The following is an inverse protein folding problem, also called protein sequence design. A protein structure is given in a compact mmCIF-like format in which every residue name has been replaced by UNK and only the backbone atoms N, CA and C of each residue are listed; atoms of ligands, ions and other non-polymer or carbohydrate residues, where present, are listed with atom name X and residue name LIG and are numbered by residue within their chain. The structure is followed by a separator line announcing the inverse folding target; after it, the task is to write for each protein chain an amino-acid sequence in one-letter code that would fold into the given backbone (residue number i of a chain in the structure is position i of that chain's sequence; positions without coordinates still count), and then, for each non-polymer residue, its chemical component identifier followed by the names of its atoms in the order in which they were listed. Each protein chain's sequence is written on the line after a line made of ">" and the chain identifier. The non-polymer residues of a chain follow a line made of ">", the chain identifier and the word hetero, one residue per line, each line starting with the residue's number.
data_IF_444290651954
#
_entry.id   IF_444290651954
#
_cell.length_a   1.000
_cell.length_b   1.000
_cell.length_c   1.000
_cell.angle_alpha   90.00
_cell.angle_beta   90.00
_cell.angle_gamma   90.00
#
_symmetry.space_group_name_H-M   'P 1'
#
loop_
_entity.id
_entity.type
_entity.pdbx_description
1 polymer ?
#
# COMPACT_ATOMS: atom_id res chain seq x y z
N UNK A 1 -18.77 8.00 24.26
CA UNK A 1 -18.57 8.20 23.03
C UNK A 1 -18.09 7.35 22.55
N UNK A 2 -18.55 6.30 21.12
CA UNK A 2 -18.62 5.91 21.22
C UNK A 2 -17.59 5.45 20.38
N UNK A 3 -16.28 4.54 21.24
CA UNK A 3 -15.28 4.04 21.24
C UNK A 3 -14.71 2.42 20.29
N UNK A 4 -15.87 2.22 19.93
CA UNK A 4 -16.02 0.73 18.79
C UNK A 4 -16.23 0.99 17.28
N UNK A 5 -15.48 0.80 16.66
CA UNK A 5 -15.24 -0.23 15.30
C UNK A 5 -17.46 -0.10 14.67
N UNK A 6 -17.61 0.74 13.99
CA UNK A 6 -18.66 0.39 13.92
C UNK A 6 -18.71 -1.39 12.68
N UNK A 7 -20.08 -2.00 12.72
CA UNK A 7 -20.37 -2.82 12.03
C UNK A 7 -19.64 -3.32 10.56
N UNK A 8 -19.07 -4.92 10.03
CA UNK A 8 -17.68 -4.68 9.56
C UNK A 8 -17.88 -4.04 7.96
N UNK A 9 -18.22 -2.47 7.55
CA UNK A 9 -17.56 -1.91 6.19
C UNK A 9 -17.16 -2.93 5.03
N UNK A 10 -17.78 -3.29 4.35
CA UNK A 10 -17.77 -4.07 3.01
C UNK A 10 -16.84 -3.14 2.21
N UNK A 11 -15.80 -3.83 1.54
CA UNK A 11 -15.06 -3.40 0.52
C UNK A 11 -14.65 -4.39 -0.50
N UNK A 12 -14.27 -3.76 -1.88
CA UNK A 12 -14.25 -4.07 -2.94
C UNK A 12 -12.74 -4.12 -3.38
N UNK A 13 -11.78 -4.53 -3.87
CA UNK A 13 -10.58 -4.77 -4.45
C UNK A 13 -11.28 -4.40 -6.31
N UNK A 14 -10.82 -3.32 -6.93
CA UNK A 14 -10.97 -2.99 -8.12
C UNK A 14 -9.62 -2.97 -9.02
N UNK A 15 -9.76 -2.17 -10.45
CA UNK A 15 -8.41 -2.44 -11.05
C UNK A 15 -8.56 -1.35 -12.25
N UNK A 16 -8.50 0.22 -11.22
CA UNK A 16 -8.81 1.20 -12.40
C UNK A 16 -7.85 1.85 -12.72
N UNK A 17 -6.52 1.82 -12.15
CA UNK A 17 -5.36 2.19 -12.93
C UNK A 17 -4.61 2.12 -14.18
N UNK A 18 -5.07 1.10 -15.00
CA UNK A 18 -4.80 0.81 -16.12
C UNK A 18 -5.95 0.78 -17.01
N UNK A 19 -7.55 1.23 -16.36
CA UNK A 19 -8.98 1.03 -17.14
C UNK A 19 -9.52 2.55 -16.76
N UNK A 20 -9.19 3.61 -17.04
CA UNK A 20 -9.62 4.49 -16.79
C UNK A 20 -11.23 4.96 -17.58
N UNK A 21 -11.18 4.14 -18.97
CA UNK A 21 -12.30 3.88 -19.99
C UNK A 21 -13.42 3.09 -19.28
N UNK A 22 -13.37 2.49 -18.14
CA UNK A 22 -14.46 2.07 -17.07
C UNK A 22 -14.53 1.76 -15.43
N UNK A 23 -13.78 3.29 -15.43
CA UNK A 23 -13.45 3.15 -14.22
C UNK A 23 -14.83 3.95 -13.35
N UNK A 24 -15.53 4.78 -14.20
CA UNK A 24 -16.98 5.14 -13.40
C UNK A 24 -17.73 4.35 -13.19
N UNK A 25 -17.99 3.02 -14.47
CA UNK A 25 -19.19 2.20 -14.61
C UNK A 25 -18.97 0.69 -13.44
N UNK A 26 -17.19 0.71 -13.02
CA UNK A 26 -17.04 -0.07 -12.05
C UNK A 26 -17.27 0.34 -10.51
N UNK A 27 -17.06 1.49 -10.68
CA UNK A 27 -17.31 2.54 -9.04
C UNK A 27 -19.02 2.29 -8.78
N UNK A 28 -19.95 2.91 -9.71
CA UNK A 28 -21.15 2.52 -10.31
C UNK A 28 -21.32 1.32 -9.49
N UNK A 29 -21.24 0.11 -10.04
CA UNK A 29 -21.25 -1.21 -9.51
C UNK A 29 -20.85 -1.30 -7.87
N UNK A 30 -19.48 -0.87 -7.68
CA UNK A 30 -19.54 -1.26 -6.36
C UNK A 30 -20.56 -0.12 -5.47
N UNK A 31 -20.38 0.94 -5.46
CA UNK A 31 -21.53 1.53 -4.53
C UNK A 31 -23.31 0.50 -4.77
N UNK A 32 -23.81 0.24 -6.48
CA UNK A 32 -25.17 -0.23 -6.41
C UNK A 32 -24.95 -1.99 -5.56
N UNK A 33 -23.86 -2.31 -5.53
CA UNK A 33 -23.52 -3.78 -4.40
C UNK A 33 -23.46 -3.46 -3.34
N UNK A 34 -24.22 -2.03 -2.59
CA UNK A 34 -24.06 -1.62 -1.57
C UNK A 34 -22.43 -1.69 -0.38
N UNK A 35 -21.22 -1.67 -1.33
CA UNK A 35 -19.85 -1.27 -0.57
C UNK A 35 -19.88 0.06 -0.51
N UNK A 36 -19.29 0.00 0.81
CA UNK A 36 -19.06 1.81 1.14
C UNK A 36 -17.29 1.81 0.99
N UNK A 37 -16.25 0.73 0.37
CA UNK A 37 -14.83 1.07 0.49
C UNK A 37 -14.61 0.33 -0.93
N UNK A 38 -13.72 0.89 -1.57
CA UNK A 38 -12.67 0.50 -2.54
C UNK A 38 -11.39 0.18 -2.32
N UNK A 39 -10.42 -0.36 -2.85
CA UNK A 39 -9.14 -0.84 -2.21
C UNK A 39 -8.62 -0.60 -4.07
N UNK A 40 -7.54 0.02 -4.05
CA UNK A 40 -6.79 0.38 -5.25
C UNK A 40 -5.41 -0.21 -4.48
N UNK A 41 -4.35 0.15 -6.23
CA UNK A 41 -3.15 -0.17 -5.32
C UNK A 41 -2.15 0.79 -6.63
N UNK A 42 -1.77 1.89 -5.44
CA UNK A 42 -0.74 2.92 -6.30
C UNK A 42 0.14 2.73 -6.24
N UNK A 43 0.90 2.04 -7.18
CA UNK A 43 2.34 1.55 -6.88
C UNK A 43 3.35 2.80 -7.19
N UNK A 44 4.41 2.84 -6.09
CA UNK A 44 5.65 3.89 -6.35
C UNK A 44 6.04 4.38 -7.17
N UNK A 45 6.40 3.43 -8.33
CA UNK A 45 7.15 3.11 -9.43
C UNK A 45 6.55 3.78 -10.34
N UNK A 46 4.92 3.63 -10.01
CA UNK A 46 4.42 4.48 -11.46
C UNK A 46 3.83 5.84 -10.90
N UNK A 47 4.08 6.52 -9.62
CA UNK A 47 4.08 8.01 -9.36
C UNK A 47 4.69 8.42 -9.05
N UNK A 48 6.39 7.96 -8.54
CA UNK A 48 7.68 8.41 -8.61
C UNK A 48 8.39 7.71 -9.30
N UNK A 49 8.25 8.23 -10.81
CA UNK A 49 9.09 7.55 -11.55
C UNK A 49 10.23 7.66 -12.01
N UNK A 50 10.91 8.02 -12.02
CA UNK A 50 12.53 8.61 -12.86
C UNK A 50 13.37 8.71 -11.81
N UNK A 51 13.09 9.58 -10.82
CA UNK A 51 14.04 10.27 -9.60
C UNK A 51 13.24 10.40 -8.90
N UNK A 52 13.72 10.52 -7.40
CA UNK A 52 13.48 10.88 -6.34
C UNK A 52 12.72 12.98 -6.53
N UNK A 53 12.10 12.82 -5.84
CA UNK A 53 10.73 13.97 -6.20
C UNK A 53 9.65 14.03 -7.44
N UNK A 54 10.05 13.58 -8.30
CA UNK A 54 9.68 13.61 -9.48
C UNK A 54 8.11 13.06 -9.69
N UNK A 55 7.27 13.41 -9.08
CA UNK A 55 6.12 13.07 -9.51
C UNK A 55 5.04 12.93 -10.05
N UNK A 56 4.51 12.39 -11.02
CA UNK A 56 3.30 11.96 -11.46
C UNK A 56 1.88 11.43 -10.50
N UNK A 57 1.19 12.65 -10.96
CA UNK A 57 -0.04 12.40 -10.41
C UNK A 57 -1.57 12.57 -11.10
N UNK A 58 -1.17 12.21 -11.99
CA UNK A 58 -2.26 12.26 -13.33
C UNK A 58 -3.53 11.10 -12.91
N UNK A 59 -2.72 9.98 -12.84
CA UNK A 59 -3.60 8.45 -12.80
C UNK A 59 -4.37 9.28 -11.21
N UNK A 60 -3.64 9.02 -9.85
CA UNK A 60 -3.90 9.14 -8.35
C UNK A 60 -5.24 10.25 -8.65
N UNK A 61 -4.71 11.47 -9.11
CA UNK A 61 -5.88 12.36 -9.04
C UNK A 61 -7.02 12.02 -9.35
N UNK A 62 -7.17 11.44 -10.83
CA UNK A 62 -8.32 10.61 -11.24
C UNK A 62 -9.00 9.47 -10.35
N UNK A 63 -8.40 8.79 -10.13
CA UNK A 63 -9.03 7.44 -9.37
C UNK A 63 -9.80 8.16 -7.71
N UNK A 64 -8.81 9.36 -7.28
CA UNK A 64 -9.20 9.75 -6.50
C UNK A 64 -10.43 10.46 -6.13
N UNK A 65 -10.97 11.26 -7.25
CA UNK A 65 -12.05 12.07 -7.79
C UNK A 65 -13.08 11.00 -8.20
N UNK A 66 -12.72 10.01 -8.61
CA UNK A 66 -14.01 9.14 -8.97
C UNK A 66 -14.31 8.55 -8.05
N UNK A 67 -13.54 8.20 -7.12
CA UNK A 67 -13.80 7.17 -5.75
C UNK A 67 -15.29 8.41 -4.97
N UNK A 68 -14.63 9.40 -4.39
CA UNK A 68 -15.19 10.52 -3.83
C UNK A 68 -16.36 10.99 -4.74
N UNK A 69 -16.68 11.10 -5.99
CA UNK A 69 -17.53 11.83 -6.85
C UNK A 69 -18.68 10.21 -6.44
N UNK A 70 -18.27 9.05 -5.74
CA UNK A 70 -19.34 8.07 -6.03
C UNK A 70 -19.49 7.52 -4.51
N UNK A 71 -19.15 8.63 -3.61
CA UNK A 71 -19.11 8.18 -2.28
C UNK A 71 -18.29 7.17 -1.61
N UNK A 72 -17.01 6.60 -2.03
CA UNK A 72 -16.76 5.81 -1.79
C UNK A 72 -15.48 5.65 -0.98
N UNK A 73 -14.91 5.41 0.60
CA UNK A 73 -14.00 5.28 0.70
C UNK A 73 -12.97 4.29 -0.04
N UNK A 74 -12.08 5.17 0.11
CA UNK A 74 -10.84 4.74 -0.20
C UNK A 74 -9.70 4.03 0.63
N UNK A 75 -8.98 2.58 0.20
CA UNK A 75 -8.17 2.10 1.13
C UNK A 75 -7.31 1.58 -0.67
N UNK A 76 -5.71 2.43 -0.05
CA UNK A 76 -4.94 1.94 -0.92
C UNK A 76 -3.99 1.77 -0.39
N UNK A 77 -3.20 0.36 -1.45
CA UNK A 77 -2.26 -0.24 -1.19
C UNK A 77 -0.96 0.70 -1.63
N UNK A 78 0.00 1.10 -1.14
CA UNK A 78 1.32 1.14 -1.06
C UNK A 78 2.26 0.42 -1.15
N UNK A 79 3.34 0.26 -2.67
CA UNK A 79 4.52 -1.04 -2.87
C UNK A 79 5.06 -0.35 -4.01
N UNK A 80 5.99 -1.44 -4.51
CA UNK A 80 6.43 -1.45 -6.12
C UNK A 80 7.59 -0.22 -6.23
N UNK A 81 8.54 -0.43 -5.41
CA UNK A 81 9.55 0.67 -5.19
C UNK A 81 10.42 0.95 -6.59
N UNK A 82 10.58 2.30 -7.08
CA UNK A 82 11.03 2.93 -8.53
C UNK A 82 12.33 2.14 -8.41
N UNK A 83 12.81 2.12 -9.70
CA UNK A 83 14.36 1.07 -10.17
C UNK A 83 15.42 1.91 -9.32
N UNK A 84 15.54 3.41 -9.29
CA UNK A 84 16.25 4.44 -8.89
C UNK A 84 16.34 4.23 -7.11
N UNK A 85 15.61 3.61 -6.65
CA UNK A 85 15.88 3.16 -5.34
C UNK A 85 16.40 1.81 -4.50
N UNK A 86 16.95 1.08 -5.81
CA UNK A 86 17.60 -0.24 -5.72
C UNK A 86 19.32 -0.21 -5.37
N UNK A 87 20.11 -0.97 -4.96
CA UNK A 87 21.25 -0.99 -4.90
C UNK A 87 21.82 -0.99 -7.03
N UNK A 88 22.68 -0.20 -6.73
CA UNK A 88 23.34 0.28 -7.99
C UNK A 88 24.34 -1.16 -8.82
N UNK A 89 23.99 -1.75 -9.98
CA UNK A 89 24.94 -3.01 -10.72
C UNK A 89 23.51 -3.99 -10.48
N UNK A 90 22.32 -3.91 -9.69
CA UNK A 90 21.51 -5.09 -9.72
C UNK A 90 21.19 -5.00 -10.90
N UNK A 91 20.57 -6.34 -10.91
CA UNK A 91 19.14 -6.49 -12.04
C UNK A 91 17.92 -5.74 -11.52
N UNK A 92 17.13 -5.21 -12.17
CA UNK A 92 16.27 -4.66 -11.63
C UNK A 92 15.29 -5.42 -11.14
N UNK A 93 14.85 -5.24 -10.20
CA UNK A 93 13.39 -6.23 -8.93
C UNK A 93 12.65 -5.40 -9.51
N UNK A 94 11.28 -6.63 -9.17
CA UNK A 94 10.06 -5.66 -9.53
C UNK A 94 9.17 -5.56 -8.34
N UNK A 95 9.64 -6.02 -7.33
CA UNK A 95 8.67 -5.58 -5.85
C UNK A 95 10.31 -6.03 -4.64
N UNK A 96 11.07 -5.09 -4.32
CA UNK A 96 11.47 -5.07 -3.19
C UNK A 96 11.77 -4.02 -2.15
N UNK A 97 12.20 -4.24 -0.78
CA UNK A 97 12.30 -2.82 0.10
C UNK A 97 13.14 -2.23 -0.59
N UNK A 98 13.02 -0.12 -0.69
CA UNK A 98 13.97 0.27 -0.88
C UNK A 98 15.83 0.23 -0.26
N UNK A 99 16.39 0.65 -0.70
CA UNK A 99 18.04 0.84 0.05
C UNK A 99 17.89 1.26 1.30
N UNK A 100 17.03 2.25 0.94
CA UNK A 100 17.16 3.37 1.90
C UNK A 100 15.50 3.74 2.29
N UNK A 101 15.02 2.81 3.48
CA UNK A 101 13.48 3.36 4.17
C UNK A 101 12.91 4.43 3.95
N UNK A 102 13.47 5.52 4.13
CA UNK A 102 13.65 7.57 4.35
C UNK A 102 12.71 7.43 2.72
N UNK A 103 13.11 6.83 1.68
CA UNK A 103 12.62 7.40 0.50
C UNK A 103 11.26 6.41 0.12
N UNK A 104 10.89 5.60 0.97
CA UNK A 104 9.44 5.17 0.83
C UNK A 104 8.70 5.65 2.03
N UNK A 105 9.29 6.42 2.85
CA UNK A 105 8.67 7.22 4.11
C UNK A 105 8.38 8.58 3.60
N UNK A 106 9.26 9.18 2.62
CA UNK A 106 9.03 10.41 2.05
C UNK A 106 7.51 10.19 0.93
N UNK A 107 7.62 9.11 0.09
CA UNK A 107 6.71 8.67 -0.75
C UNK A 107 5.52 8.71 0.03
N UNK A 108 5.11 8.07 1.27
CA UNK A 108 3.96 7.29 2.06
C UNK A 108 3.39 8.96 2.28
N UNK A 109 4.57 9.79 2.93
CA UNK A 109 4.15 10.96 3.65
C UNK A 109 3.86 11.85 2.44
N UNK A 110 4.38 12.02 0.88
CA UNK A 110 3.65 12.85 -0.68
C UNK A 110 2.35 12.37 -0.71
N UNK A 111 2.00 11.07 -0.44
CA UNK A 111 0.47 10.29 -1.28
C UNK A 111 -0.22 10.89 -0.34
N UNK A 112 -0.23 10.97 1.12
CA UNK A 112 -0.97 10.86 2.70
C UNK A 112 -0.88 12.78 2.82
N UNK A 113 0.33 13.63 2.40
CA UNK A 113 -0.16 14.96 2.07
C UNK A 113 -1.04 15.55 1.32
N UNK A 114 -1.04 15.18 -0.20
CA UNK A 114 -1.32 15.22 -1.50
C UNK A 114 -2.81 15.21 -1.40
N UNK A 115 -3.33 13.73 -0.37
CA UNK A 115 -4.32 13.69 -0.81
C UNK A 115 -5.25 13.24 1.20
N UNK A 116 -4.79 14.02 1.89
CA UNK A 116 -5.41 14.05 3.03
C UNK A 116 -6.69 14.48 3.54
N UNK A 117 -7.64 13.77 4.41
CA UNK A 117 -8.74 13.54 4.42
C UNK A 117 -9.20 13.15 3.17
N UNK A 118 -8.90 12.93 2.25
CA UNK A 118 -9.61 12.07 0.54
C UNK A 118 -9.67 10.87 0.49
N UNK A 119 -8.19 9.88 0.89
CA UNK A 119 -8.07 8.82 1.62
C UNK A 119 -8.04 8.37 2.54
N UNK A 120 -8.84 7.52 3.06
CA UNK A 120 -9.32 6.76 4.32
C UNK A 120 -8.44 6.03 4.89
N UNK A 121 -7.93 5.03 4.56
CA UNK A 121 -7.01 4.51 4.84
C UNK A 121 -5.90 3.44 3.92
N UNK A 122 -4.43 3.55 4.20
CA UNK A 122 -3.01 3.37 3.44
C UNK A 122 -3.18 1.71 4.24
N UNK A 123 -2.54 0.80 3.08
CA UNK A 123 -2.25 -0.57 3.11
C UNK A 123 -0.69 -0.76 2.69
N UNK A 124 0.69 -1.13 3.62
CA UNK A 124 1.92 -0.58 3.41
C UNK A 124 2.06 -2.26 3.13
N UNK A 125 2.75 -2.12 1.80
CA UNK A 125 3.05 -3.14 1.11
C UNK A 125 2.01 -4.45 0.95
N UNK A 126 2.38 -5.74 0.64
CA UNK A 126 1.84 -7.16 0.09
C UNK A 126 2.49 -8.03 0.71
N UNK A 127 2.29 -8.69 1.12
CA UNK A 127 2.32 -10.22 1.62
C UNK A 127 3.80 -10.38 1.97
N UNK A 128 4.79 -9.68 2.44
CA UNK A 128 6.33 -9.79 2.57
C UNK A 128 6.85 -11.14 3.11
N UNK A 129 5.58 -12.00 3.47
CA UNK A 129 5.66 -13.30 3.74
C UNK A 129 6.13 -14.52 2.97
N UNK A 130 6.30 -13.73 1.65
CA UNK A 130 6.60 -14.30 0.40
C UNK A 130 8.05 -14.29 -0.37
N UNK A 131 8.69 -15.09 -0.53
CA UNK A 131 10.08 -14.75 -1.20
C UNK A 131 9.71 -13.39 -2.49
N UNK A 132 9.20 -13.86 -3.13
CA UNK A 132 8.73 -12.99 -4.73
C UNK A 132 8.38 -11.60 -4.15
N UNK A 133 7.47 -11.03 -3.04
CA UNK A 133 7.15 -9.97 -2.71
C UNK A 133 7.97 -9.05 -1.91
N UNK A 134 9.38 -9.78 -1.31
CA UNK A 134 10.51 -9.49 -0.55
C UNK A 134 11.93 -9.31 -1.47
N UNK A 135 11.84 -9.16 -2.67
CA UNK A 135 13.29 -9.12 -3.62
C UNK A 135 13.54 -10.16 -3.96
N UNK A 136 13.16 -10.94 -3.76
CA UNK A 136 13.45 -11.99 -4.52
C UNK A 136 14.18 -13.29 -3.21
N UNK A 137 14.37 -12.43 -2.46
CA UNK A 137 15.38 -12.83 -0.94
C UNK A 137 14.28 -13.36 0.44
N UNK A 138 14.84 -14.03 1.56
CA UNK A 138 14.02 -14.85 2.17
C UNK A 138 13.32 -13.77 2.75
N UNK A 139 11.65 -14.15 3.28
CA UNK A 139 10.84 -12.37 4.43
C UNK A 139 11.63 -12.42 5.09
N UNK A 140 11.51 -11.25 5.85
CA UNK A 140 12.02 -10.92 6.52
C UNK A 140 10.93 -10.00 7.80
N UNK A 141 10.66 -10.33 9.04
CA UNK A 141 8.96 -9.55 9.59
C UNK A 141 10.05 -8.52 10.49
N UNK A 142 11.30 -8.37 10.70
CA UNK A 142 11.82 -7.40 11.39
C UNK A 142 12.04 -6.49 9.70
N UNK A 143 13.07 -6.39 8.80
CA UNK A 143 12.43 -5.58 8.25
C UNK A 143 11.34 -4.75 7.44
N UNK A 144 10.57 -5.77 7.72
CA UNK A 144 8.98 -5.35 7.46
C UNK A 144 8.78 -4.37 8.44
N UNK A 145 8.54 -4.98 9.94
CA UNK A 145 8.42 -3.95 10.38
C UNK A 145 9.21 -2.40 10.34
N UNK A 146 10.37 -2.11 10.20
CA UNK A 146 10.82 -0.66 10.02
C UNK A 146 10.32 -0.36 8.58
N UNK A 147 10.25 -1.26 7.99
CA UNK A 147 9.18 -0.54 6.42
C UNK A 147 7.96 0.26 6.96
N UNK A 148 7.37 -0.92 8.00
CA UNK A 148 6.18 -0.45 8.34
C UNK A 148 6.34 1.19 8.68
N UNK A 149 7.10 1.20 9.69
CA UNK A 149 6.83 2.02 10.92
C UNK A 149 7.36 3.42 9.97
N UNK A 150 8.34 3.48 8.97
CA UNK A 150 8.80 5.02 8.19
C UNK A 150 7.30 5.21 7.73
N UNK A 151 6.64 4.22 7.01
CA UNK A 151 5.35 4.36 6.53
C UNK A 151 4.18 4.91 7.27
N UNK A 152 4.38 4.56 8.21
CA UNK A 152 2.92 5.05 9.48
C UNK A 152 3.37 6.21 9.82
N UNK A 153 5.00 6.58 10.44
CA UNK A 153 4.97 7.88 11.08
C UNK A 153 5.41 9.05 10.05
N UNK A 154 5.22 8.63 8.46
CA UNK A 154 5.26 9.94 7.91
C UNK A 154 3.84 10.12 7.21
N UNK A 155 3.00 9.73 7.03
CA UNK A 155 1.40 9.13 6.92
C UNK A 155 0.61 10.04 8.18
N UNK A 156 0.80 9.68 9.46
CA UNK A 156 0.28 10.37 10.58
C UNK A 156 0.80 11.43 10.77
N UNK A 157 1.78 12.06 10.25
CA UNK A 157 2.65 13.26 10.30
C UNK A 157 1.39 13.79 9.37
N UNK A 158 1.61 13.45 8.05
CA UNK A 158 0.39 14.24 6.90
C UNK A 158 -0.27 14.61 7.28
N UNK A 159 -1.33 13.33 7.71
CA UNK A 159 -2.83 12.80 8.20
C UNK A 159 -2.83 12.24 9.13
N UNK A 160 -2.70 12.80 10.07
CA UNK A 160 -3.52 12.26 11.78
C UNK A 160 -4.49 11.11 11.74
N UNK A 161 -5.57 11.42 11.12
CA UNK A 161 -6.75 10.76 10.97
C UNK A 161 -7.07 9.49 10.00
N UNK A 162 -5.99 9.52 8.60
CA UNK A 162 -6.00 8.25 8.20
C UNK A 162 -5.74 6.76 8.73
N UNK A 163 -6.09 5.90 8.56
CA UNK A 163 -6.06 4.54 8.73
C UNK A 163 -4.99 4.18 8.34
N UNK A 164 -3.86 3.74 9.01
CA UNK A 164 -2.82 2.46 8.11
C UNK A 164 -2.60 1.24 8.81
N UNK A 165 -2.53 0.07 7.45
CA UNK A 165 -2.72 -1.11 7.84
C UNK A 165 -1.38 -1.69 7.49
N UNK A 166 -1.37 -2.60 8.19
CA UNK A 166 0.33 -3.69 7.69
C UNK A 166 -0.56 -4.54 6.31
N UNK A 167 0.49 -5.07 6.05
CA UNK A 167 0.50 -6.05 4.61
C UNK A 167 -0.63 -6.81 5.33
N UNK A 168 -1.33 -7.12 3.92
CA UNK A 168 -2.43 -8.54 4.27
C UNK A 168 -0.85 -9.75 3.80
N UNK A 169 -0.96 -11.14 4.83
CA UNK A 169 0.00 -12.12 4.82
C UNK A 169 -0.75 -13.04 3.82
N UNK A 170 -0.02 -13.44 3.09
CA UNK A 170 -0.40 -14.43 2.46
C UNK A 170 -0.63 -15.65 2.93
N UNK A 171 -1.88 -16.30 2.67
CA UNK A 171 -1.67 -18.05 3.73
C UNK A 171 -0.93 -19.11 2.98
N UNK A 172 0.17 -18.96 3.54
CA UNK A 172 1.46 -20.31 2.73
C UNK A 172 1.74 -21.54 4.43
N UNK A 173 1.55 -22.91 3.04
CA UNK A 173 2.08 -23.63 4.01
C UNK A 173 3.58 -24.13 3.83
N UNK A 174 4.36 -22.58 3.07
CA UNK A 174 5.92 -23.36 2.76
C UNK A 174 6.80 -22.30 3.80
N UNK A 175 7.76 -23.12 3.73
CA UNK A 175 8.88 -22.66 4.94
C UNK A 175 10.38 -21.52 3.75
N UNK A 176 11.26 -21.17 4.74
CA UNK A 176 12.17 -20.43 4.16
C UNK A 176 12.89 -21.32 3.65
N UNK A 177 13.05 -20.80 2.45
CA UNK A 177 13.70 -19.28 2.13
C UNK A 177 12.17 -18.65 0.89
N UNK A 178 11.30 -19.77 0.68
CA UNK A 178 10.39 -19.27 -0.30
C UNK A 178 9.18 -18.86 0.78
N UNK A 179 8.35 -18.79 1.69
CA UNK A 179 7.71 -17.94 2.54
C UNK A 179 8.04 -18.38 4.31
N UNK A 180 7.47 -17.53 4.77
CA UNK A 180 6.97 -17.79 5.99
C UNK A 180 5.58 -17.80 6.36
N UNK A 181 5.46 -19.03 7.03
CA UNK A 181 3.93 -18.94 7.17
C UNK A 181 3.18 -17.66 8.69
N UNK A 182 2.06 -17.36 8.22
CA UNK A 182 1.86 -16.27 8.90
C UNK A 182 1.83 -15.82 9.81
N UNK A 183 1.53 -16.82 10.57
CA UNK A 183 1.75 -16.42 12.35
C UNK A 183 3.04 -16.44 12.65
N UNK A 184 3.81 -17.25 12.15
CA UNK A 184 5.35 -16.61 12.58
C UNK A 184 6.18 -15.47 12.01
N UNK A 185 5.57 -15.09 10.86
CA UNK A 185 6.01 -14.01 10.46
C UNK A 185 5.11 -12.98 11.24
N UNK A 186 3.77 -13.02 11.63
CA UNK A 186 3.17 -11.65 12.42
C UNK A 186 3.57 -11.97 14.08
N UNK A 187 4.80 -12.75 14.47
CA UNK A 187 5.46 -13.21 16.24
C UNK A 187 6.15 -12.26 15.64
N UNK A 188 7.31 -12.48 14.26
CA UNK A 188 8.27 -11.62 13.81
C UNK A 188 8.30 -10.13 14.18
N UNK A 189 7.37 -9.89 13.44
CA UNK A 189 6.54 -8.21 13.57
C UNK A 189 6.72 -8.18 15.22
N UNK A 190 5.82 -8.73 15.70
CA UNK A 190 5.49 -8.26 17.35
C UNK A 190 6.67 -8.17 17.97
N UNK A 191 8.00 -9.12 17.46
CA UNK A 191 8.83 -9.34 18.56
C UNK A 191 10.12 -8.04 17.89
N UNK A 192 9.94 -7.76 16.88
CA UNK A 192 10.66 -6.35 16.20
C UNK A 192 10.50 -5.10 16.37
N UNK A 193 8.71 -4.77 17.44
CA UNK A 193 8.36 -3.62 18.15
C UNK A 193 7.38 -2.93 16.96
#
# INVERSE_FOLDING_TARGET
>A
MDTYFASPEYGVQTFLWWRPDIAQRDLALVDEMGFGWVKQHFAWRDIETIEKGSYDWWRPDIIVGLAEDAGLKLLIRLDRQPFWTQPEGMAPQENRPPDNLADFGDFCGAVASRYKGRIAAYQVWNEPNLRREWGEEPPDPAGYTALLQVCYEAIKLADPDAIVISAGLAPTGNQLPDALPAPEFLQGMYDAG
#
